data_IF_762136035877
#
_entry.id   IF_762136035877
#
_cell.length_a   1.000
_cell.length_b   1.000
_cell.length_c   1.000
_cell.angle_alpha   90.00
_cell.angle_beta   90.00
_cell.angle_gamma   90.00
#
_symmetry.space_group_name_H-M   'P 1'
#
loop_
_entity.id
_entity.type
_entity.pdbx_description
1 polymer ?
#
# COMPACT_ATOMS: atom_id res chain seq x y z
N UNK A 1 -14.54 -1.04 -5.44
CA UNK A 1 -14.31 -1.67 -4.24
C UNK A 1 -14.16 -0.23 -3.10
N UNK A 2 -14.83 -0.64 -1.87
CA UNK A 2 -14.52 0.73 -0.82
C UNK A 2 -13.71 -0.39 -0.07
N UNK A 3 -12.69 1.11 0.35
CA UNK A 3 -11.91 0.25 1.51
C UNK A 3 -11.72 1.38 2.91
N UNK A 4 -12.02 1.08 3.94
CA UNK A 4 -11.93 1.91 4.86
C UNK A 4 -9.80 1.50 5.63
N UNK A 5 -9.60 2.28 5.66
CA UNK A 5 -7.88 2.86 6.05
C UNK A 5 -7.92 3.88 7.02
N UNK A 6 -7.08 2.60 7.81
CA UNK A 6 -6.69 3.56 8.85
C UNK A 6 -5.22 4.66 8.65
N UNK A 7 -4.77 5.65 9.04
CA UNK A 7 -3.87 6.63 8.79
C UNK A 7 -2.57 5.67 9.04
N UNK A 8 -2.02 4.46 9.63
CA UNK A 8 -1.28 3.69 9.77
C UNK A 8 -1.46 2.75 8.61
N UNK A 9 -2.50 2.40 8.22
CA UNK A 9 -2.36 1.53 7.31
C UNK A 9 -2.17 2.25 5.50
N UNK A 10 -2.84 3.53 5.63
CA UNK A 10 -2.39 4.52 4.22
C UNK A 10 -1.12 4.70 4.41
N UNK A 11 -0.49 5.05 5.55
CA UNK A 11 1.16 5.52 5.75
C UNK A 11 1.75 4.53 4.96
N UNK A 12 1.90 3.28 5.90
CA UNK A 12 3.20 1.93 5.54
C UNK A 12 2.69 1.62 4.44
N UNK A 13 1.54 1.78 4.01
CA UNK A 13 0.69 0.92 2.15
C UNK A 13 1.52 2.06 0.96
N UNK A 14 1.37 3.39 1.75
CA UNK A 14 2.43 4.54 0.76
C UNK A 14 3.97 4.32 0.66
N UNK A 15 4.62 3.92 1.76
CA UNK A 15 5.87 3.48 2.17
C UNK A 15 6.19 2.56 1.48
N UNK A 16 5.44 1.09 1.13
CA UNK A 16 5.50 0.55 0.37
C UNK A 16 5.52 0.29 -1.14
N UNK A 17 4.73 1.40 -1.35
CA UNK A 17 4.20 1.39 -2.89
C UNK A 17 5.49 2.45 -3.51
N UNK A 18 5.86 3.50 -2.48
CA UNK A 18 6.89 4.44 -3.15
C UNK A 18 8.49 4.14 -2.84
N UNK A 19 8.38 2.57 -1.98
CA UNK A 19 10.09 2.27 -1.83
C UNK A 19 9.87 0.63 -2.70
N UNK A 20 8.70 0.80 -3.30
CA UNK A 20 9.03 -0.88 -4.81
C UNK A 20 9.87 -0.71 -5.51
N UNK A 21 10.46 -1.95 -5.53
CA UNK A 21 11.52 -1.91 -7.15
C UNK A 21 10.84 -1.35 -8.06
N UNK A 22 9.50 -1.62 -8.71
CA UNK A 22 8.85 -1.07 -9.46
C UNK A 22 8.50 0.62 -9.61
N UNK A 23 8.49 0.97 -8.51
CA UNK A 23 8.67 2.77 -8.38
C UNK A 23 10.00 3.37 -8.77
N UNK A 24 10.86 2.71 -8.04
CA UNK A 24 12.51 3.04 -8.48
C UNK A 24 13.37 2.84 -9.47
N UNK A 25 13.47 1.68 -10.14
CA UNK A 25 13.35 0.79 -11.49
C UNK A 25 13.26 1.90 -12.39
N UNK A 26 12.37 2.89 -12.41
CA UNK A 26 11.41 3.55 -13.08
C UNK A 26 11.74 4.94 -12.99
N UNK A 27 13.29 5.50 -12.32
CA UNK A 27 14.23 6.58 -12.99
C UNK A 27 14.00 7.33 -14.08
N UNK A 28 13.44 6.33 -15.30
CA UNK A 28 13.71 6.44 -16.85
C UNK A 28 12.15 5.65 -17.45
N UNK A 29 11.41 5.10 -16.62
CA UNK A 29 9.95 4.64 -16.68
C UNK A 29 8.93 5.04 -16.73
N UNK A 30 7.36 5.72 -16.66
CA UNK A 30 6.65 5.46 -15.52
C UNK A 30 5.89 4.67 -14.88
N UNK A 31 5.74 4.83 -14.04
CA UNK A 31 4.68 3.64 -13.17
C UNK A 31 3.40 2.92 -14.47
N UNK A 32 3.31 1.78 -13.79
CA UNK A 32 2.22 0.92 -14.21
C UNK A 32 1.16 1.62 -13.93
N UNK A 33 -0.10 2.51 -14.88
CA UNK A 33 -1.29 3.37 -13.84
C UNK A 33 -1.83 3.09 -12.85
N UNK A 34 -1.75 1.55 -12.61
CA UNK A 34 -2.71 1.07 -11.26
C UNK A 34 -1.89 1.53 -9.98
N UNK A 35 -0.34 1.15 -10.32
CA UNK A 35 0.46 1.22 -8.58
C UNK A 35 0.60 2.95 -8.68
N UNK A 36 0.63 3.44 -9.85
CA UNK A 36 0.50 5.13 -9.53
C UNK A 36 -0.65 5.59 -8.71
N UNK A 37 -1.88 5.14 -9.32
CA UNK A 37 -3.08 5.28 -8.90
C UNK A 37 -3.18 4.99 -7.44
N UNK A 38 -2.95 3.92 -6.85
CA UNK A 38 -2.73 3.36 -5.61
C UNK A 38 -2.50 3.94 -4.76
N UNK A 39 -0.56 4.62 -5.20
CA UNK A 39 0.58 5.20 -4.62
C UNK A 39 -0.53 6.45 -3.84
N UNK A 40 -1.43 7.19 -5.05
CA UNK A 40 -2.01 8.55 -5.08
C UNK A 40 -2.88 8.51 -3.69
N UNK A 41 -3.98 7.59 -4.14
CA UNK A 41 -5.43 7.50 -3.15
C UNK A 41 -4.41 6.88 -1.86
N UNK A 42 -3.37 6.12 -1.60
CA UNK A 42 -2.71 5.91 -0.21
C UNK A 42 -1.86 7.35 0.36
N UNK A 43 -1.86 7.85 -0.37
CA UNK A 43 -0.81 9.08 -0.25
C UNK A 43 -1.83 9.95 0.11
N UNK A 44 -3.24 10.52 -0.35
CA UNK A 44 -4.06 10.88 -0.14
C UNK A 44 -4.47 10.86 1.06
N UNK A 45 -4.54 9.24 1.19
CA UNK A 45 -5.52 8.99 2.59
C UNK A 45 -4.99 9.56 4.16
N UNK A 46 -3.34 9.26 4.16
CA UNK A 46 -2.53 9.38 5.06
C UNK A 46 -2.57 11.02 5.04
N UNK A 47 -2.46 11.87 4.33
CA UNK A 47 -2.13 12.74 4.15
C UNK A 47 -3.67 14.12 4.98
N UNK A 48 -4.79 13.57 4.95
CA UNK A 48 -5.96 13.38 4.92
C UNK A 48 -5.93 14.82 6.63
N UNK A 49 -4.70 13.91 7.51
CA UNK A 49 -4.71 14.15 8.64
C UNK A 49 -5.55 14.22 10.29
N UNK A 50 -6.98 13.53 9.05
CA UNK A 50 -7.57 12.70 10.86
C UNK A 50 -6.54 11.97 11.79
N UNK A 51 -7.00 11.25 12.84
CA UNK A 51 -6.90 11.00 14.20
C UNK A 51 -7.93 9.30 13.92
N UNK A 52 -8.45 9.03 12.35
CA UNK A 52 -9.72 8.83 12.35
C UNK A 52 -9.66 7.66 11.21
N UNK A 53 -10.83 6.78 10.83
CA UNK A 53 -10.53 5.98 9.24
C UNK A 53 -10.63 6.94 8.44
N UNK A 54 -10.33 6.74 6.93
CA UNK A 54 -10.74 7.22 5.90
C UNK A 54 -11.24 6.46 4.79
N UNK A 55 -11.82 6.40 4.27
CA UNK A 55 -12.90 5.83 3.06
C UNK A 55 -11.80 5.92 1.78
N UNK A 56 -11.24 5.13 0.89
CA UNK A 56 -10.86 5.34 -0.25
C UNK A 56 -11.70 4.33 -1.37
N UNK A 57 -11.84 4.60 -2.73
CA UNK A 57 -12.38 3.81 -3.93
C UNK A 57 -11.40 3.03 -4.36
N UNK A 58 -11.25 2.01 -4.31
CA UNK A 58 -10.38 0.71 -5.61
C UNK A 58 -10.83 -0.15 -6.77
N UNK A 59 -10.51 0.43 -7.95
CA UNK A 59 -10.78 -1.05 -9.00
C UNK A 59 -10.13 -2.29 -8.45
N UNK A 60 -10.88 -2.64 -9.40
CA UNK A 60 -10.16 -4.48 -8.86
C UNK A 60 -9.14 -4.66 -9.11
N UNK A 61 -8.32 -3.85 -10.22
CA UNK A 61 -7.03 -4.19 -10.69
C UNK A 61 -6.53 -3.43 -10.07
N UNK A 62 -6.27 -2.09 -9.47
CA UNK A 62 -5.67 -1.59 -8.27
C UNK A 62 -5.40 -2.19 -6.73
N UNK A 63 -6.70 -2.99 -6.60
CA UNK A 63 -6.79 -3.33 -5.04
C UNK A 63 -6.18 -4.75 -5.46
N UNK A 64 -6.14 -5.54 -6.66
CA UNK A 64 -5.30 -6.69 -6.54
C UNK A 64 -3.64 -6.09 -6.83
N UNK A 65 -3.59 -4.85 -7.59
CA UNK A 65 -1.79 -4.63 -7.18
C UNK A 65 -1.72 -4.25 -6.16
N UNK A 66 -2.28 -3.56 -5.33
CA UNK A 66 -2.05 -3.09 -3.80
C UNK A 66 -1.71 -4.40 -2.99
N UNK A 67 -2.58 -5.58 -3.23
CA UNK A 67 -2.60 -6.74 -2.73
C UNK A 67 -1.09 -7.69 -2.90
N UNK A 68 -0.60 -7.68 -3.81
CA UNK A 68 1.25 -8.08 -4.79
C UNK A 68 1.38 -7.74 -4.07
N UNK A 69 1.67 -6.32 -3.99
CA UNK A 69 2.84 -5.65 -3.41
C UNK A 69 2.92 -5.58 -2.65
N UNK A 70 2.06 -5.01 -1.78
CA UNK A 70 2.28 -5.49 -0.08
C UNK A 70 2.43 -6.81 0.59
N UNK A 71 1.94 -7.67 -0.37
CA UNK A 71 2.43 -9.35 0.58
C UNK A 71 3.60 -9.80 -0.77
N UNK A 72 4.13 -8.73 -1.27
CA UNK A 72 5.47 -9.66 -1.92
C UNK A 72 6.51 -8.52 -0.95
N UNK A 73 6.34 -7.45 -0.49
CA UNK A 73 7.12 -7.14 0.27
C UNK A 73 6.73 -7.42 2.14
N UNK A 74 6.11 -8.06 2.59
CA UNK A 74 6.02 -8.59 3.69
C UNK A 74 6.55 -9.95 3.72
N UNK A 75 6.79 -10.89 2.61
CA UNK A 75 7.79 -12.07 2.41
C UNK A 75 8.90 -11.69 2.20
N UNK A 76 9.49 -10.22 1.47
CA UNK A 76 10.62 -10.17 1.89
C UNK A 76 11.40 -9.91 2.98
N UNK A 77 10.47 -9.06 3.63
CA UNK A 77 10.96 -8.32 5.43
C UNK A 77 11.20 -9.90 6.23
N UNK A 78 10.36 -10.27 6.14
CA UNK A 78 9.86 -12.09 6.64
C UNK A 78 11.05 -12.72 6.55
N UNK A 79 11.40 -12.87 5.13
CA UNK A 79 12.55 -13.38 4.75
C UNK A 79 13.91 -13.32 5.01
N UNK A 80 14.39 -12.13 5.15
CA UNK A 80 15.47 -11.27 5.95
C UNK A 80 15.27 -10.92 7.44
N UNK A 81 14.00 -11.57 8.22
CA UNK A 81 13.99 -11.45 9.50
C UNK A 81 14.12 -9.48 10.26
N UNK A 82 13.28 -8.74 8.86
CA UNK A 82 13.43 -7.44 9.22
C UNK A 82 11.77 -6.66 9.26
N UNK A 83 10.85 -7.87 10.36
CA UNK A 83 9.75 -7.59 10.26
C UNK A 83 9.97 -6.18 11.62
N UNK A 84 9.18 -5.39 11.60
CA UNK A 84 9.22 -3.92 12.17
C UNK A 84 7.96 -3.54 12.76
N UNK A 85 7.71 -2.23 13.17
CA UNK A 85 5.98 -1.47 13.95
C UNK A 85 5.13 -1.42 12.40
N UNK A 86 5.75 -1.66 11.41
CA UNK A 86 4.84 -1.48 10.02
C UNK A 86 3.98 -2.58 9.59
N UNK A 87 4.96 -3.91 9.97
CA UNK A 87 4.35 -5.50 9.50
C UNK A 87 2.92 -5.90 10.29
N UNK A 88 2.37 -5.47 11.43
CA UNK A 88 0.80 -5.68 11.84
C UNK A 88 -0.01 -4.87 11.15
N UNK A 89 0.57 -3.45 10.14
CA UNK A 89 -0.93 -2.66 9.72
C UNK A 89 -0.74 -3.00 8.18
N UNK A 90 0.40 -3.57 7.73
CA UNK A 90 0.33 -4.48 6.38
C UNK A 90 -0.57 -5.48 6.43
N UNK A 91 -0.10 -6.24 7.13
CA UNK A 91 -0.63 -7.64 7.23
C UNK A 91 -2.65 -7.24 7.19
N UNK A 92 -2.82 -6.43 8.01
CA UNK A 92 -3.99 -5.48 8.05
C UNK A 92 -4.69 -5.05 6.66
N UNK A 93 -3.83 -4.23 6.10
CA UNK A 93 -4.15 -3.84 5.06
C UNK A 93 -4.38 -4.99 3.61
N UNK A 94 -3.25 -6.06 3.80
CA UNK A 94 -3.74 -6.82 2.97
C UNK A 94 -4.72 -8.11 3.39
N UNK A 95 -5.12 -8.28 4.64
CA UNK A 95 -6.18 -9.18 4.80
C UNK A 95 -8.17 -7.99 4.32
N UNK A 96 -7.86 -6.62 4.36
CA UNK A 96 -8.99 -5.75 3.92
C UNK A 96 -9.11 -6.12 2.49
N UNK A 97 -7.72 -6.29 1.71
CA UNK A 97 -7.77 -6.11 0.30
C UNK A 97 -8.57 -7.52 -0.38
N UNK A 98 -8.12 -8.68 0.57
CA UNK A 98 -8.66 -9.93 0.31
C UNK A 98 -10.28 -10.35 0.22
N UNK A 99 -10.75 -9.75 1.19
CA UNK A 99 -12.00 -9.80 1.65
C UNK A 99 -13.14 -9.12 0.37
#
# INVERSE_FOLDING_TARGET
MRLELTKYEALHGWGVVNNSADWYAQRNRKPPAAVQAVGDILFTAYDCQTNTTTTVELSDDERASLAELVSEHIAVWTKRGQENSATPHLRSLVAKLGG
#
